data_IF_936009265805
#
_entry.id   IF_936009265805
#
_cell.length_a   1.000
_cell.length_b   1.000
_cell.length_c   1.000
_cell.angle_alpha   90.00
_cell.angle_beta   90.00
_cell.angle_gamma   90.00
#
_symmetry.space_group_name_H-M   'P 1'
#
loop_
_entity.id
_entity.type
_entity.pdbx_description
1 polymer ?
#
# COMPACT_ATOMS: atom_id res chain seq x y z
N UNK A 1 13.70 33.74 -16.80
CA UNK A 1 13.86 34.05 -15.35
C UNK A 1 13.71 32.88 -14.08
N UNK A 2 12.66 31.85 -14.68
CA UNK A 2 12.43 31.21 -13.29
C UNK A 2 13.51 30.13 -13.47
N UNK A 3 14.10 29.96 -14.70
CA UNK A 3 15.07 28.63 -14.57
C UNK A 3 15.99 28.82 -13.88
N UNK A 4 16.98 30.45 -13.42
CA UNK A 4 17.58 30.98 -12.41
C UNK A 4 17.53 30.36 -11.42
N UNK A 5 16.29 31.10 -11.02
CA UNK A 5 15.96 31.10 -9.49
C UNK A 5 15.60 29.48 -9.26
N UNK A 6 15.27 28.88 -9.81
CA UNK A 6 15.15 27.47 -9.46
C UNK A 6 16.31 26.40 -9.40
N UNK A 7 17.21 26.86 -9.99
CA UNK A 7 18.67 26.24 -9.72
C UNK A 7 19.39 26.71 -8.44
N UNK A 8 18.96 27.81 -8.17
CA UNK A 8 19.85 28.33 -6.75
C UNK A 8 18.88 28.25 -5.57
N UNK A 9 17.71 27.92 -5.42
CA UNK A 9 16.95 26.98 -4.87
C UNK A 9 17.48 25.52 -4.76
N UNK A 10 17.40 25.24 -5.55
CA UNK A 10 17.70 23.47 -5.71
C UNK A 10 19.39 23.37 -5.06
N UNK A 11 19.99 24.59 -5.21
CA UNK A 11 21.37 24.51 -4.77
C UNK A 11 21.62 24.81 -3.11
N UNK A 12 20.48 25.57 -3.25
CA UNK A 12 20.33 25.85 -1.61
C UNK A 12 19.91 24.62 -0.40
N UNK A 13 18.96 24.41 -0.81
CA UNK A 13 18.64 22.91 -0.40
C UNK A 13 19.61 21.94 -0.17
N UNK A 14 20.18 21.22 -1.51
CA UNK A 14 21.33 20.76 -1.05
C UNK A 14 22.62 20.85 -0.12
N UNK A 15 22.83 22.53 0.04
CA UNK A 15 23.48 23.13 1.23
C UNK A 15 23.15 22.62 2.11
N UNK A 16 21.55 22.92 2.50
CA UNK A 16 20.94 22.71 3.73
C UNK A 16 21.18 21.10 4.40
N UNK A 17 21.30 20.14 3.32
CA UNK A 17 20.81 18.55 3.88
C UNK A 17 22.56 18.65 4.12
N UNK A 18 23.77 18.91 3.19
CA UNK A 18 25.24 18.70 3.40
C UNK A 18 25.45 19.28 5.02
N UNK A 19 24.97 20.30 5.47
CA UNK A 19 25.36 21.00 6.44
C UNK A 19 24.69 19.71 7.76
N UNK A 20 23.55 19.92 7.50
CA UNK A 20 22.78 19.12 8.48
C UNK A 20 23.69 17.79 8.67
N UNK A 21 24.08 17.28 7.74
CA UNK A 21 25.10 16.02 7.46
C UNK A 21 26.26 15.88 8.35
N UNK A 22 26.66 17.19 8.21
CA UNK A 22 28.46 17.46 8.45
C UNK A 22 27.74 17.87 10.21
N UNK A 23 26.97 18.71 10.82
CA UNK A 23 26.69 18.58 12.14
C UNK A 23 26.20 17.66 12.77
N UNK A 24 25.64 16.48 12.36
CA UNK A 24 25.44 15.18 12.88
C UNK A 24 26.63 14.14 12.74
N UNK A 25 27.33 14.38 11.81
CA UNK A 25 29.01 13.62 12.45
C UNK A 25 30.00 14.37 13.32
N UNK A 26 29.69 15.17 13.65
CA UNK A 26 30.33 16.14 14.92
C UNK A 26 29.43 16.10 16.21
N UNK A 27 28.11 15.83 15.95
CA UNK A 27 27.76 15.58 16.88
C UNK A 27 26.82 14.36 17.93
N UNK A 28 26.98 13.38 17.52
CA UNK A 28 26.88 12.11 17.30
C UNK A 28 28.24 11.42 17.91
N UNK A 29 27.56 10.61 19.28
CA UNK A 29 29.22 9.78 20.09
C UNK A 29 29.83 8.62 19.14
N UNK A 30 28.73 7.78 18.61
CA UNK A 30 29.18 6.57 17.82
C UNK A 30 27.75 6.17 16.56
N UNK A 31 28.41 5.56 15.92
CA UNK A 31 28.32 5.03 14.30
C UNK A 31 26.51 5.06 14.60
N UNK A 32 26.33 3.91 15.37
CA UNK A 32 24.57 3.66 15.51
C UNK A 32 24.09 4.69 15.66
N UNK A 33 24.04 5.42 16.78
CA UNK A 33 23.67 7.55 16.62
C UNK A 33 23.87 7.75 15.68
N UNK A 34 24.57 7.65 14.99
CA UNK A 34 24.86 8.72 13.43
C UNK A 34 23.44 8.20 12.59
N UNK A 35 23.80 6.57 12.30
CA UNK A 35 22.87 6.06 11.38
C UNK A 35 21.45 6.02 11.78
N UNK A 36 21.01 6.09 12.99
CA UNK A 36 19.64 6.46 13.32
C UNK A 36 19.26 8.27 13.27
N UNK A 37 20.16 8.83 13.55
CA UNK A 37 19.66 10.26 13.20
C UNK A 37 19.87 10.66 11.66
N UNK A 38 20.89 10.09 11.13
CA UNK A 38 20.56 10.11 9.19
C UNK A 38 19.48 9.60 8.60
N UNK A 39 18.90 8.71 9.33
CA UNK A 39 17.91 7.76 8.66
C UNK A 39 16.66 8.57 8.99
N UNK A 40 16.62 8.92 10.00
CA UNK A 40 15.58 9.93 10.33
C UNK A 40 15.97 11.63 9.51
N UNK A 41 16.76 11.95 9.06
CA UNK A 41 16.83 12.82 8.52
C UNK A 41 16.36 12.81 6.97
N UNK A 42 17.12 11.55 6.15
CA UNK A 42 16.34 10.83 4.73
C UNK A 42 14.89 11.05 5.01
N UNK A 43 14.39 10.20 6.16
CA UNK A 43 13.03 10.18 5.78
C UNK A 43 12.27 11.64 5.80
N UNK A 44 13.16 13.02 6.92
CA UNK A 44 11.99 13.93 6.74
C UNK A 44 12.40 14.65 5.16
N UNK A 45 13.91 14.90 5.28
CA UNK A 45 13.79 15.00 3.23
C UNK A 45 13.19 14.99 2.34
N UNK A 46 12.83 13.39 2.68
CA UNK A 46 11.80 12.34 1.49
C UNK A 46 10.76 13.05 1.38
N UNK A 47 9.80 12.52 2.53
CA UNK A 47 8.39 13.01 2.82
C UNK A 47 8.24 14.71 2.39
N UNK A 48 8.78 15.82 2.82
CA UNK A 48 8.81 16.99 2.40
C UNK A 48 8.83 17.58 0.93
N UNK A 49 9.92 16.82 0.20
CA UNK A 49 10.48 16.58 -1.53
C UNK A 49 9.31 16.10 -1.90
N UNK A 50 8.53 15.29 -1.61
CA UNK A 50 7.50 14.63 -2.36
C UNK A 50 6.00 15.30 -1.76
N UNK A 51 6.11 16.09 -0.63
CA UNK A 51 4.87 16.68 -0.43
C UNK A 51 4.90 18.05 -1.21
N UNK A 52 6.06 18.76 -1.12
CA UNK A 52 6.24 19.62 -2.82
C UNK A 52 5.46 19.29 -4.47
N UNK A 53 6.36 18.44 -4.20
CA UNK A 53 5.84 17.82 -5.15
C UNK A 53 4.51 17.20 -5.79
N UNK A 54 3.83 17.02 -4.75
CA UNK A 54 2.14 16.46 -4.68
C UNK A 54 1.41 18.36 -4.66
N UNK A 55 1.66 19.14 -4.09
CA UNK A 55 1.26 20.29 -3.73
C UNK A 55 1.47 20.92 -5.13
N UNK A 56 2.60 20.85 -5.93
CA UNK A 56 2.69 21.41 -7.08
C UNK A 56 2.20 20.80 -8.25
N UNK A 57 1.82 19.27 -7.90
CA UNK A 57 0.93 18.82 -8.89
C UNK A 57 -0.05 19.03 -9.14
N UNK A 58 -1.04 19.05 -7.48
CA UNK A 58 -2.36 19.87 -7.14
C UNK A 58 -2.53 21.18 -8.03
N UNK A 59 -1.29 21.84 -7.58
CA UNK A 59 -1.69 23.34 -8.60
C UNK A 59 -2.08 23.00 -9.93
N UNK A 60 -1.12 22.35 -10.91
CA UNK A 60 -1.22 21.87 -12.01
C UNK A 60 -2.76 21.61 -12.81
N UNK A 61 -2.75 20.42 -11.79
CA UNK A 61 -4.58 20.04 -12.15
C UNK A 61 -5.61 21.13 -11.51
N UNK A 62 -5.52 21.90 -11.21
CA UNK A 62 -6.33 22.66 -10.28
C UNK A 62 -6.38 24.14 -11.48
N UNK A 63 -5.26 24.34 -11.90
CA UNK A 63 -5.02 25.51 -13.15
C UNK A 63 -5.85 24.30 -14.25
N UNK A 64 -5.70 23.42 -14.76
CA UNK A 64 -6.37 23.06 -15.85
C UNK A 64 -7.75 23.02 -15.43
N UNK A 65 -8.57 22.26 -14.82
CA UNK A 65 -9.46 22.05 -13.94
C UNK A 65 -10.01 23.40 -14.32
N UNK A 66 -9.87 24.60 -13.77
CA UNK A 66 -10.20 25.93 -13.81
C UNK A 66 -10.88 26.30 -15.12
N UNK A 67 -9.45 26.31 -16.53
CA UNK A 67 -9.78 26.33 -17.61
C UNK A 67 -10.59 25.18 -17.91
N UNK A 68 -11.14 24.41 -17.93
CA UNK A 68 -12.38 23.64 -18.18
C UNK A 68 -13.59 24.09 -17.36
N UNK A 69 -13.62 25.42 -16.77
CA UNK A 69 -14.97 25.72 -16.22
C UNK A 69 -15.70 25.30 -14.67
N UNK A 70 -14.82 24.73 -14.42
CA UNK A 70 -14.39 24.02 -12.92
C UNK A 70 -14.31 25.27 -11.88
N UNK A 71 -15.04 25.23 -10.97
CA UNK A 71 -14.71 26.21 -9.48
C UNK A 71 -13.84 25.49 -8.47
N UNK A 72 -12.94 26.42 -7.65
CA UNK A 72 -12.63 26.42 -6.28
C UNK A 72 -13.14 26.50 -5.04
N UNK A 73 -13.06 26.00 -4.61
CA UNK A 73 -14.02 26.36 -3.53
C UNK A 73 -12.94 26.63 -1.87
N UNK A 74 -12.17 25.67 -1.29
CA UNK A 74 -11.04 26.14 -0.96
C UNK A 74 -10.04 24.54 -0.96
N UNK A 75 -8.83 25.29 -0.46
CA UNK A 75 -7.20 24.58 -0.25
C UNK A 75 -7.17 23.70 1.41
N UNK A 76 -6.88 22.52 1.26
CA UNK A 76 -7.42 21.64 2.38
C UNK A 76 -5.79 21.03 2.62
N UNK A 77 -5.05 20.69 3.89
CA UNK A 77 -3.85 20.06 4.03
C UNK A 77 -4.62 18.25 4.07
N UNK A 78 -3.53 17.30 3.55
CA UNK A 78 -4.04 16.20 3.66
C UNK A 78 -2.09 15.39 3.58
N UNK A 79 -2.64 14.50 4.86
CA UNK A 79 -1.29 13.93 5.29
C UNK A 79 -1.64 11.94 5.04
N UNK A 80 -0.73 11.61 4.14
CA UNK A 80 -0.43 10.11 3.83
C UNK A 80 0.62 9.02 4.44
N UNK A 81 0.37 8.49 5.06
CA UNK A 81 1.77 7.41 5.56
C UNK A 81 1.75 6.76 4.34
N UNK A 82 2.96 6.87 4.27
CA UNK A 82 4.26 6.43 2.80
C UNK A 82 5.47 5.38 3.89
N UNK A 83 5.88 4.10 3.32
CA UNK A 83 6.62 3.51 4.35
C UNK A 83 7.93 4.31 4.66
N UNK A 84 8.29 5.26 3.64
CA UNK A 84 9.37 5.83 4.03
C UNK A 84 8.90 7.46 5.07
N UNK A 85 7.76 7.52 5.89
CA UNK A 85 7.18 8.20 6.18
C UNK A 85 5.74 9.38 6.03
N UNK A 86 5.65 9.83 6.71
CA UNK A 86 4.03 10.78 6.64
C UNK A 86 4.31 11.59 5.52
N UNK A 87 3.74 11.94 4.50
CA UNK A 87 3.60 12.74 3.20
C UNK A 87 2.45 13.75 3.65
N UNK A 88 2.83 14.96 4.16
CA UNK A 88 1.90 15.73 4.02
C UNK A 88 2.40 17.06 2.50
N UNK A 89 0.90 17.26 2.17
CA UNK A 89 0.21 17.97 1.09
C UNK A 89 -0.50 18.97 1.00
N UNK A 90 -0.62 20.04 0.09
CA UNK A 90 -2.07 20.33 -0.35
C UNK A 90 -3.02 19.39 -1.49
N UNK A 91 -4.35 20.16 -1.22
CA UNK A 91 -4.82 19.60 -2.19
C UNK A 91 -6.29 20.09 -1.90
N UNK A 92 -6.92 20.52 -3.31
CA UNK A 92 -8.03 21.51 -3.46
C UNK A 92 -9.23 20.91 -3.77
N UNK A 93 -9.77 21.43 -2.84
CA UNK A 93 -11.23 21.02 -3.05
C UNK A 93 -12.22 22.29 -4.35
N UNK A 94 -12.92 21.40 -5.07
CA UNK A 94 -13.25 21.84 -6.37
C UNK A 94 -14.77 21.36 -7.35
N UNK A 95 -15.69 22.20 -7.94
CA UNK A 95 -16.77 21.94 -8.00
C UNK A 95 -17.00 21.69 -9.40
N UNK A 96 -17.38 20.09 -10.32
CA UNK A 96 -17.38 20.15 -11.44
C UNK A 96 -18.24 20.92 -11.88
N UNK A 97 -18.88 20.59 -13.44
CA UNK A 97 -19.65 21.69 -13.91
C UNK A 97 -21.00 21.15 -13.19
N UNK A 98 -21.17 19.91 -13.16
CA UNK A 98 -22.65 19.28 -12.75
C UNK A 98 -22.48 19.82 -11.04
N UNK A 99 -21.67 20.30 -10.41
CA UNK A 99 -21.52 21.04 -9.08
C UNK A 99 -21.35 20.04 -8.08
N UNK A 100 -20.89 18.95 -8.41
CA UNK A 100 -20.67 17.98 -7.27
C UNK A 100 -19.30 18.05 -6.95
N UNK A 101 -18.48 18.11 -5.42
CA UNK A 101 -17.72 18.57 -4.90
C UNK A 101 -16.25 16.96 -4.89
N UNK A 102 -15.31 17.43 -5.16
CA UNK A 102 -14.55 16.76 -6.00
C UNK A 102 -12.95 17.35 -5.56
N UNK A 103 -12.57 16.10 -4.99
CA UNK A 103 -10.68 16.77 -4.92
C UNK A 103 -9.81 16.15 -6.16
N UNK A 104 -9.69 16.89 -7.64
CA UNK A 104 -8.94 15.94 -8.72
C UNK A 104 -7.62 15.68 -8.07
N UNK A 105 -6.98 16.23 -7.70
CA UNK A 105 -5.60 15.01 -7.42
C UNK A 105 -5.55 14.45 -6.84
N UNK A 106 -6.83 14.18 -5.73
CA UNK A 106 -6.38 12.67 -5.02
C UNK A 106 -7.31 11.71 -5.86
N UNK A 107 -8.00 11.82 -6.89
CA UNK A 107 -8.83 11.14 -7.59
C UNK A 107 -7.62 10.47 -8.76
N UNK A 108 -6.94 11.62 -9.14
CA UNK A 108 -5.77 11.43 -10.70
C UNK A 108 -4.95 10.58 -9.94
N UNK A 109 -4.18 10.71 -8.63
CA UNK A 109 -3.42 9.63 -7.90
C UNK A 109 -3.76 9.10 -7.14
N UNK A 110 -4.95 8.64 -7.56
CA UNK A 110 -5.96 6.67 -6.62
C UNK A 110 -6.08 6.67 -5.29
N UNK A 111 -6.20 8.51 -4.87
CA UNK A 111 -6.32 8.30 -3.17
C UNK A 111 -8.00 8.13 -2.73
N UNK A 112 -7.74 7.07 -2.30
CA UNK A 112 -9.41 6.74 -1.64
C UNK A 112 -9.80 8.27 -0.39
N UNK A 113 -11.33 8.32 -0.31
CA UNK A 113 -11.55 9.10 0.64
C UNK A 113 -11.22 8.57 2.07
N UNK A 114 -10.68 9.45 2.87
CA UNK A 114 -10.53 8.91 4.59
C UNK A 114 -9.16 7.83 4.41
N UNK A 115 -8.47 7.93 2.97
CA UNK A 115 -7.18 7.05 3.27
C UNK A 115 -6.45 8.00 3.51
N UNK A 116 -5.86 6.74 4.91
CA UNK A 116 -4.79 7.78 5.88
C UNK A 116 -3.13 6.93 5.45
N UNK A 117 -2.95 5.97 4.54
CA UNK A 117 -1.83 4.95 4.16
C UNK A 117 -2.03 4.97 2.99
N UNK A 118 -1.17 4.64 2.47
CA UNK A 118 -0.59 4.48 1.00
C UNK A 118 -0.86 2.93 0.90
N UNK A 119 -1.62 2.67 0.00
CA UNK A 119 -2.19 1.42 -0.55
C UNK A 119 -0.65 0.42 -0.78
N UNK A 120 0.46 0.17 -0.95
CA UNK A 120 1.35 0.03 -0.74
C UNK A 120 2.03 -0.51 1.17
N UNK A 121 1.83 0.13 1.35
CA UNK A 121 1.66 0.18 2.84
C UNK A 121 0.74 -0.44 3.84
N UNK A 122 -0.52 -0.89 3.33
CA UNK A 122 -1.16 -1.38 3.60
C UNK A 122 -1.29 -2.77 3.16
N UNK A 123 -0.65 -3.42 1.53
CA UNK A 123 -0.04 -4.48 1.78
C UNK A 123 0.82 -4.96 2.01
N UNK A 124 1.81 -4.41 2.12
CA UNK A 124 2.77 -4.61 3.61
C UNK A 124 2.70 -5.17 4.48
N UNK A 125 1.89 -4.44 5.39
CA UNK A 125 1.41 -4.82 6.97
C UNK A 125 0.82 -5.89 6.46
N UNK A 126 -0.17 -6.27 5.79
CA UNK A 126 -0.37 -7.48 5.86
C UNK A 126 0.16 -8.76 5.30
N UNK A 127 0.84 -9.12 4.55
CA UNK A 127 2.12 -9.42 3.93
C UNK A 127 2.91 -9.95 5.30
N UNK A 128 3.33 -9.13 5.72
CA UNK A 128 3.74 -9.36 7.28
C UNK A 128 3.45 -9.56 8.26
N UNK A 129 1.98 -9.25 8.57
CA UNK A 129 1.10 -10.14 9.62
C UNK A 129 0.41 -11.39 9.15
N UNK A 130 0.97 -12.00 7.79
CA UNK A 130 0.88 -13.41 7.55
C UNK A 130 1.73 -14.32 7.99
N UNK A 131 3.20 -13.95 8.48
CA UNK A 131 3.91 -14.57 8.98
C UNK A 131 4.16 -14.27 10.84
N UNK A 132 3.70 -12.95 11.04
CA UNK A 132 3.97 -13.27 12.50
C UNK A 132 2.82 -12.42 13.11
N UNK A 133 2.38 -12.09 13.66
CA UNK A 133 1.22 -11.80 15.34
C UNK A 133 1.45 -10.12 14.61
N UNK A 134 0.25 -9.75 14.93
CA UNK A 134 -0.31 -8.26 14.87
C UNK A 134 0.74 -7.57 15.72
N UNK A 135 0.79 -7.39 17.23
CA UNK A 135 1.87 -7.08 17.84
C UNK A 135 3.57 -7.07 17.41
N UNK A 136 3.57 -8.14 17.08
CA UNK A 136 5.26 -8.21 16.59
C UNK A 136 5.55 -7.25 15.11
N UNK A 137 4.39 -7.53 14.14
CA UNK A 137 4.11 -7.16 13.34
C UNK A 137 4.50 -5.24 13.24
N UNK A 138 3.27 -4.64 14.38
CA UNK A 138 3.61 -3.40 14.44
C UNK A 138 4.88 -3.37 15.31
N UNK A 139 5.41 -3.72 16.14
CA UNK A 139 6.90 -3.67 16.82
C UNK A 139 7.84 -3.53 15.50
N UNK A 140 7.72 -4.60 14.81
CA UNK A 140 9.08 -4.52 13.47
C UNK A 140 8.72 -3.65 12.89
N UNK A 141 7.60 -2.79 12.35
CA UNK A 141 7.76 -1.95 11.74
C UNK A 141 7.85 -0.54 11.86
N UNK A 142 7.52 -0.51 13.54
CA UNK A 142 8.10 0.82 14.71
C UNK A 142 9.49 0.59 14.53
N UNK A 143 10.69 -0.22 14.59
CA UNK A 143 12.20 -0.31 14.92
C UNK A 143 12.85 -0.04 13.57
N UNK A 144 12.19 -0.55 12.35
CA UNK A 144 12.84 -0.66 10.87
C UNK A 144 11.84 0.61 10.20
N UNK A 145 11.15 0.66 10.10
CA UNK A 145 10.45 1.64 8.95
C UNK A 145 10.00 2.85 9.39
N UNK A 146 9.42 4.25 8.80
CA UNK A 146 9.42 5.31 9.21
C UNK A 146 7.52 4.90 9.57
N UNK A 147 7.00 3.62 9.57
CA UNK A 147 5.66 3.63 10.20
C UNK A 147 5.28 3.10 11.68
N UNK A 148 4.44 3.75 11.97
CA UNK A 148 3.99 3.61 13.33
C UNK A 148 2.58 3.68 13.48
N UNK A 149 2.05 2.35 14.10
CA UNK A 149 0.87 2.00 14.03
C UNK A 149 0.36 1.00 15.28
N UNK A 150 -0.94 0.40 15.83
CA UNK A 150 -1.05 -0.25 17.06
C UNK A 150 -1.75 -1.66 16.22
N UNK A 151 -0.99 -2.72 16.63
CA UNK A 151 -1.48 -4.27 16.39
C UNK A 151 -3.10 -4.36 16.12
N UNK A 152 -4.06 -3.06 16.89
CA UNK A 152 -5.14 -3.37 16.30
C UNK A 152 -5.63 -2.67 15.02
N UNK A 153 -4.98 -1.64 14.65
CA UNK A 153 -4.74 -1.01 13.21
C UNK A 153 -4.10 -1.74 12.25
N UNK A 154 -3.08 -3.15 12.53
CA UNK A 154 -2.52 -3.74 11.93
C UNK A 154 -3.76 -4.80 11.67
N UNK A 155 -4.60 -5.51 12.49
CA UNK A 155 -5.85 -6.42 12.51
C UNK A 155 -6.94 -5.47 11.36
N UNK A 156 -7.06 -4.21 11.47
CA UNK A 156 -7.95 -3.62 10.48
C UNK A 156 -7.63 -3.88 9.34
N UNK A 157 -6.30 -3.33 9.04
CA UNK A 157 -5.20 -3.85 7.48
C UNK A 157 -5.43 -5.19 7.42
N UNK A 158 -5.47 -6.15 7.79
CA UNK A 158 -5.30 -7.22 7.49
C UNK A 158 -6.79 -7.85 6.86
N UNK A 159 -7.78 -7.14 7.37
CA UNK A 159 -9.54 -7.35 7.02
C UNK A 159 -9.61 -6.71 5.98
N UNK A 160 -9.32 -5.29 5.80
CA UNK A 160 -9.13 -5.07 4.68
C UNK A 160 -8.90 -5.02 3.47
N UNK A 161 -7.37 -5.61 3.37
CA UNK A 161 -6.58 -6.40 2.31
C UNK A 161 -7.41 -7.59 2.10
N UNK A 162 -7.22 -8.37 3.00
CA UNK A 162 -8.14 -9.70 2.76
C UNK A 162 -9.50 -9.26 2.22
N UNK A 163 -10.20 -8.73 2.34
CA UNK A 163 -11.84 -8.11 1.47
C UNK A 163 -11.64 -7.99 0.32
N UNK A 164 -10.51 -6.99 -0.04
CA UNK A 164 -10.30 -6.26 -1.40
C UNK A 164 -9.70 -7.58 -2.34
N UNK A 165 -8.86 -8.57 -1.71
CA UNK A 165 -8.56 -9.74 -2.42
C UNK A 165 -9.78 -10.89 -2.56
N UNK A 166 -10.47 -10.97 -1.90
CA UNK A 166 -11.56 -11.73 -2.10
C UNK A 166 -12.79 -11.59 -2.63
N UNK A 167 -12.64 -9.78 -3.03
CA UNK A 167 -13.69 -9.16 -3.81
C UNK A 167 -12.94 -9.46 -5.48
N UNK A 168 -11.48 -9.41 -5.79
CA UNK A 168 -11.17 -9.81 -7.04
C UNK A 168 -11.10 -11.08 -7.12
N UNK A 169 -10.79 -12.28 -6.44
CA UNK A 169 -11.16 -13.49 -6.78
C UNK A 169 -12.61 -13.85 -7.25
N UNK A 170 -13.72 -13.23 -6.13
CA UNK A 170 -14.60 -13.61 -7.21
C UNK A 170 -15.34 -13.01 -8.59
N UNK A 171 -14.39 -11.48 -8.81
CA UNK A 171 -15.00 -10.83 -9.91
C UNK A 171 -13.91 -11.84 -11.42
N UNK A 172 -12.58 -12.38 -10.72
CA UNK A 172 -11.76 -13.53 -11.52
C UNK A 172 -12.42 -14.44 -11.88
N UNK A 173 -13.15 -15.23 -10.82
CA UNK A 173 -14.11 -16.38 -11.06
C UNK A 173 -15.28 -16.52 -11.93
N UNK A 174 -16.24 -14.95 -12.05
CA UNK A 174 -17.43 -14.10 -12.49
C UNK A 174 -16.94 -14.18 -13.91
N UNK A 175 -15.48 -13.74 -14.23
CA UNK A 175 -15.02 -13.08 -15.55
C UNK A 175 -14.80 -14.77 -16.57
N UNK A 176 -14.18 -15.71 -15.79
CA UNK A 176 -13.66 -16.85 -15.95
C UNK A 176 -15.28 -17.69 -16.50
N UNK A 177 -15.96 -17.55 -15.75
CA UNK A 177 -17.55 -18.15 -15.70
C UNK A 177 -18.18 -17.89 -17.19
N UNK A 178 -17.77 -16.05 -17.46
CA UNK A 178 -18.87 -15.79 -18.70
C UNK A 178 -17.71 -15.35 -19.83
N UNK A 179 -16.54 -15.85 -19.96
CA UNK A 179 -15.32 -15.68 -20.92
C UNK A 179 -15.43 -16.94 -21.15
N UNK A 180 -16.04 -18.47 -20.98
CA UNK A 180 -15.56 -19.58 -22.00
C UNK A 180 -16.73 -20.44 -21.94
N UNK A 181 -16.50 -20.75 -23.19
CA UNK A 181 -17.34 -22.02 -23.88
C UNK A 181 -16.14 -23.11 -23.01
N UNK A 182 -16.64 -23.55 -22.38
CA UNK A 182 -15.90 -24.70 -21.29
C UNK A 182 -14.72 -25.71 -22.28
N UNK A 183 -13.73 -25.45 -22.48
CA UNK A 183 -12.84 -26.38 -23.23
C UNK A 183 -13.67 -27.80 -23.74
N UNK A 184 -13.69 -28.77 -24.65
CA UNK A 184 -14.13 -29.51 -24.70
C UNK A 184 -13.66 -30.81 -23.91
N UNK A 185 -14.54 -31.47 -23.17
CA UNK A 185 -13.85 -32.29 -22.15
C UNK A 185 -13.30 -33.38 -22.56
N UNK A 186 -11.84 -33.43 -21.98
CA UNK A 186 -11.19 -34.40 -22.56
C UNK A 186 -11.43 -36.02 -21.62
N UNK A 187 -11.50 -36.89 -22.41
CA UNK A 187 -12.00 -38.31 -22.00
C UNK A 187 -10.80 -38.74 -21.38
N UNK A 188 -10.20 -38.89 -19.92
CA UNK A 188 -9.31 -39.46 -19.15
C UNK A 188 -9.53 -40.57 -18.06
N UNK A 189 -8.99 -41.41 -18.05
CA UNK A 189 -8.67 -42.82 -17.40
C UNK A 189 -8.84 -43.03 -16.02
N UNK A 190 -8.28 -41.55 -15.62
CA UNK A 190 -8.09 -41.48 -13.99
C UNK A 190 -8.04 -39.96 -13.98
N UNK A 191 -9.21 -39.36 -12.89
CA UNK A 191 -9.14 -38.65 -12.31
C UNK A 191 -9.15 -38.73 -11.02
N UNK A 192 -7.95 -37.53 -10.28
CA UNK A 192 -7.60 -38.21 -8.85
C UNK A 192 -7.90 -36.70 -7.73
N UNK A 193 -9.04 -36.82 -7.20
CA UNK A 193 -8.81 -35.18 -6.54
C UNK A 193 -8.38 -35.58 -4.95
N UNK A 194 -7.46 -34.95 -4.35
CA UNK A 194 -6.62 -34.92 -2.86
C UNK A 194 -7.51 -33.50 -2.58
N UNK A 195 -8.37 -33.72 -1.34
CA UNK A 195 -8.53 -32.63 -0.25
C UNK A 195 -8.36 -32.66 1.24
N UNK A 196 -7.79 -31.70 1.29
CA UNK A 196 -7.12 -31.51 3.18
C UNK A 196 -7.95 -30.37 3.89
N UNK A 197 -8.27 -30.72 5.11
CA UNK A 197 -8.68 -29.75 5.49
C UNK A 197 -8.09 -29.49 7.43
N UNK A 198 -7.76 -28.66 7.23
CA UNK A 198 -7.02 -27.94 8.94
C UNK A 198 -8.02 -27.25 9.61
N UNK A 199 -8.23 -27.32 10.74
CA UNK A 199 -9.15 -26.66 11.65
C UNK A 199 -8.44 -25.53 12.38
N UNK A 200 -8.93 -24.30 12.18
CA UNK A 200 -8.16 -23.44 13.21
C UNK A 200 -9.44 -23.30 14.37
N UNK A 201 -8.85 -22.98 15.59
CA UNK A 201 -9.81 -22.73 16.79
C UNK A 201 -10.57 -21.27 16.37
N UNK A 202 -11.51 -20.79 16.68
CA UNK A 202 -12.33 -19.85 16.75
C UNK A 202 -12.16 -18.81 18.48
N UNK A 203 -12.17 -17.39 18.84
CA UNK A 203 -11.94 -16.52 19.89
C UNK A 203 -13.46 -17.26 20.38
N UNK A 204 -14.19 -17.03 19.80
CA UNK A 204 -15.98 -17.45 20.37
C UNK A 204 -15.67 -19.27 21.15
N UNK A 205 -16.22 -19.37 22.44
CA UNK A 205 -16.05 -20.67 22.86
C UNK A 205 -16.85 -21.70 21.78
N UNK A 206 -16.37 -22.59 21.41
CA UNK A 206 -16.76 -23.79 20.88
C UNK A 206 -17.13 -23.27 19.17
N UNK A 207 -16.03 -22.56 18.58
CA UNK A 207 -16.25 -22.35 17.31
C UNK A 207 -14.99 -22.22 17.01
N UNK A 208 -14.87 -23.15 15.61
CA UNK A 208 -13.87 -23.54 14.91
C UNK A 208 -14.34 -23.24 13.37
N UNK A 209 -13.13 -22.91 12.80
CA UNK A 209 -13.41 -22.73 11.37
C UNK A 209 -12.56 -23.36 10.62
N UNK A 210 -12.98 -24.64 9.77
CA UNK A 210 -12.44 -25.44 8.94
C UNK A 210 -11.57 -24.31 7.49
N UNK A 211 -10.34 -24.66 7.57
CA UNK A 211 -9.71 -24.07 6.13
C UNK A 211 -9.70 -25.29 5.10
N UNK A 212 -10.11 -25.13 4.14
CA UNK A 212 -10.26 -26.70 3.48
C UNK A 212 -9.38 -26.37 2.36
N UNK A 213 -8.71 -27.35 1.27
CA UNK A 213 -7.75 -27.03 0.22
C UNK A 213 -8.16 -28.57 -0.84
N UNK A 214 -8.17 -28.39 -1.74
CA UNK A 214 -8.60 -29.25 -2.50
C UNK A 214 -7.92 -28.98 -4.06
N UNK A 215 -7.12 -30.44 -4.63
CA UNK A 215 -6.34 -30.68 -5.69
C UNK A 215 -6.72 -31.44 -6.34
N UNK A 216 -6.72 -31.44 -7.82
CA UNK A 216 -6.88 -32.01 -8.63
C UNK A 216 -5.61 -32.64 -9.69
N UNK A 217 -5.71 -33.99 -10.28
CA UNK A 217 -4.59 -33.93 -11.35
C UNK A 217 -5.48 -34.87 -11.80
N UNK A 218 -5.09 -35.20 -13.26
CA UNK A 218 -5.24 -35.90 -14.46
C UNK A 218 -3.90 -36.60 -15.08
N UNK A 219 -4.13 -37.88 -15.46
CA UNK A 219 -3.42 -38.52 -16.20
C UNK A 219 -2.12 -39.29 -15.19
N UNK A 220 -2.32 -40.51 -14.64
CA UNK A 220 -1.56 -41.08 -14.06
C UNK A 220 -1.15 -42.19 -14.47
N UNK A 221 0.39 -42.46 -14.86
CA UNK A 221 1.04 -43.76 -15.58
C UNK A 221 1.20 -45.03 -14.60
N UNK A 222 0.95 -45.66 -14.34
CA UNK A 222 1.45 -47.45 -13.70
C UNK A 222 3.13 -46.76 -13.19
N UNK A 223 3.77 -46.50 -12.65
CA UNK A 223 5.09 -46.71 -12.87
C UNK A 223 5.46 -47.78 -11.26
N UNK A 224 5.14 -48.83 -11.87
CA UNK A 224 5.77 -50.02 -10.78
C UNK A 224 4.35 -50.92 -10.37
N UNK A 225 5.23 -52.33 -9.99
CA UNK A 225 4.09 -53.49 -9.44
C UNK A 225 4.14 -53.48 -8.03
N UNK A 226 3.86 -52.41 -7.11
CA UNK A 226 3.40 -52.69 -6.05
C UNK A 226 2.29 -52.12 -5.41
N UNK A 227 1.53 -52.97 -5.45
CA UNK A 227 -0.29 -52.36 -4.78
C UNK A 227 0.38 -53.06 -3.23
N UNK A 228 0.15 -51.96 -2.35
CA UNK A 228 -0.95 -52.28 -0.59
C UNK A 228 -1.71 -51.01 -0.65
#
# INVERSE_FOLDING_TARGET
MPTKQIHIERGLFMNTIISKLYKLIHQTDNLIEFEERVRILMYEVFTSVLGEVFTNMNAVIVKEKQAAGWTVERNDEREIQFTFGVVRFTHTLMHDLEGNAQYPFDEWAGFKKYQRRSPFVEVKVAEMAAENTYRETARILKEWTAVDMSHTTVGTIVKKVGEVQAKADEEMVVELEESAELPEGKEIDFLYAEADGVFVRGIEKKKSHEVSHAILYEGWDRNGKRGH
#
